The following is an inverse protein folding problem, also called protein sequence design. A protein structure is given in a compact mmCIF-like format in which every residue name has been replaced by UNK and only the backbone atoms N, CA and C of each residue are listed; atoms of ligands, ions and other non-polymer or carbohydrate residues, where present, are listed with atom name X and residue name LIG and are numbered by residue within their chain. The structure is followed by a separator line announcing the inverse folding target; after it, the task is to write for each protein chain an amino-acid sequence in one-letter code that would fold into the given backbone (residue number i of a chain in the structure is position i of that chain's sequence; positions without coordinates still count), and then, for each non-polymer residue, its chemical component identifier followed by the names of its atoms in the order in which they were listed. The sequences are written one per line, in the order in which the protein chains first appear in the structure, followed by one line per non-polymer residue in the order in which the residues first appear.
data_IF_577016808636
#
_entry.id   IF_577016808636
#
_cell.length_a   1.000
_cell.length_b   1.000
_cell.length_c   1.000
_cell.angle_alpha   90.00
_cell.angle_beta   90.00
_cell.angle_gamma   90.00
#
_symmetry.space_group_name_H-M   'P 1'
#
loop_
_entity.id
_entity.type
_entity.pdbx_description
1 polymer ?
#
# COMPACT_ATOMS: atom_id res chain seq x y z
N UNK A 1 -30.32 -6.48 -26.56
CA UNK A 1 -28.96 -6.94 -26.51
C UNK A 1 -28.54 -5.83 -24.73
N UNK A 2 -28.77 -6.24 -23.70
CA UNK A 2 -27.85 -5.08 -23.05
C UNK A 2 -26.57 -5.42 -23.01
N UNK A 3 -25.33 -4.52 -23.15
CA UNK A 3 -24.14 -4.42 -22.66
C UNK A 3 -23.96 -4.61 -21.47
N UNK A 4 -24.71 -5.68 -20.47
CA UNK A 4 -23.70 -5.74 -19.11
C UNK A 4 -22.36 -5.02 -19.32
N UNK A 5 -21.93 -4.26 -18.52
CA UNK A 5 -20.71 -3.04 -18.15
C UNK A 5 -20.01 -4.58 -17.53
N UNK A 6 -18.71 -5.21 -18.24
CA UNK A 6 -17.75 -5.69 -17.74
C UNK A 6 -17.04 -4.24 -16.79
N UNK A 7 -17.11 -4.45 -15.50
CA UNK A 7 -16.18 -3.96 -14.73
C UNK A 7 -15.00 -3.71 -15.05
N UNK A 8 -14.56 -2.08 -15.49
CA UNK A 8 -13.20 -2.28 -16.37
C UNK A 8 -12.14 -2.53 -15.67
N UNK A 9 -11.52 -3.32 -16.10
CA UNK A 9 -10.07 -3.40 -15.05
C UNK A 9 -8.66 -2.07 -15.00
N UNK A 10 -9.11 -1.60 -15.95
CA UNK A 10 -8.44 -0.85 -15.92
C UNK A 10 -8.49 0.65 -14.69
N UNK A 11 -9.92 0.67 -14.46
CA UNK A 11 -9.44 1.84 -13.33
C UNK A 11 -9.12 1.08 -11.53
N UNK A 12 -9.59 -0.16 -11.49
CA UNK A 12 -8.82 -1.18 -10.21
C UNK A 12 -7.78 -1.31 -10.65
N UNK A 13 -6.66 -1.86 -11.94
CA UNK A 13 -5.55 -1.55 -11.88
C UNK A 13 -4.57 -0.09 -11.65
N UNK A 14 -5.47 0.83 -12.23
CA UNK A 14 -4.86 2.38 -11.86
C UNK A 14 -4.77 2.33 -10.02
N UNK A 15 -5.86 2.38 -9.61
CA UNK A 15 -6.38 2.82 -8.47
C UNK A 15 -5.03 1.83 -7.30
N UNK A 16 -4.89 0.72 -7.76
CA UNK A 16 -3.61 0.08 -7.36
C UNK A 16 -2.37 0.21 -7.42
N UNK A 17 -2.08 1.02 -8.78
CA UNK A 17 -0.60 1.93 -9.41
C UNK A 17 -0.34 3.12 -8.43
N UNK A 18 -2.02 3.68 -8.02
CA UNK A 18 -1.90 5.04 -7.47
C UNK A 18 -1.49 4.66 -6.11
N UNK A 19 -1.77 3.41 -5.37
CA UNK A 19 -1.56 3.36 -3.88
C UNK A 19 -0.12 3.12 -3.97
N UNK A 20 0.63 2.31 -4.92
CA UNK A 20 1.11 1.15 -5.05
C UNK A 20 2.68 1.79 -5.33
N UNK A 21 2.65 3.04 -6.22
CA UNK A 21 3.93 3.01 -7.24
C UNK A 21 3.49 5.01 -6.52
N UNK A 22 2.43 5.67 -7.16
CA UNK A 22 2.28 6.74 -7.13
C UNK A 22 2.57 7.65 -5.71
N UNK A 23 1.63 7.04 -4.82
CA UNK A 23 1.46 7.89 -3.59
C UNK A 23 3.39 7.65 -2.59
N UNK A 24 4.04 6.33 -2.87
CA UNK A 24 5.13 6.72 -2.07
C UNK A 24 6.26 7.21 -2.87
N UNK A 25 6.21 7.54 -4.25
CA UNK A 25 7.12 8.27 -4.94
C UNK A 25 6.51 9.98 -4.76
N UNK A 26 5.66 10.52 -4.51
CA UNK A 26 4.99 11.50 -4.20
C UNK A 26 5.81 12.01 -2.65
N UNK A 27 4.98 11.05 -1.65
CA UNK A 27 5.59 11.37 -0.20
C UNK A 27 7.07 10.98 0.14
N UNK A 28 7.95 10.15 -0.52
CA UNK A 28 9.46 10.61 -1.21
C UNK A 28 10.08 11.72 -1.80
N UNK A 29 9.42 12.81 -3.03
CA UNK A 29 9.49 13.45 -2.98
C UNK A 29 9.42 14.81 -2.56
N UNK A 30 8.46 14.60 -1.18
CA UNK A 30 8.37 15.62 -0.52
C UNK A 30 8.35 15.50 1.32
N UNK A 31 9.26 14.39 1.05
CA UNK A 31 9.82 13.39 2.39
C UNK A 31 10.31 14.40 3.46
N UNK A 32 10.60 15.77 3.45
CA UNK A 32 11.26 17.07 4.57
C UNK A 32 10.08 17.64 4.34
N UNK A 33 8.90 17.88 3.99
CA UNK A 33 7.90 19.02 4.50
C UNK A 33 7.49 18.81 5.57
N UNK A 34 6.70 19.89 6.10
CA UNK A 34 6.79 19.62 7.47
C UNK A 34 5.31 19.17 7.57
N UNK A 35 4.46 19.20 7.21
CA UNK A 35 2.95 18.64 7.04
C UNK A 35 3.09 17.36 7.50
N UNK A 36 4.15 16.47 7.57
CA UNK A 36 4.01 14.84 7.73
C UNK A 36 3.77 14.63 8.95
N UNK A 37 4.89 15.60 9.64
CA UNK A 37 4.61 15.56 11.21
C UNK A 37 3.48 15.83 11.53
N UNK A 38 2.46 17.04 11.31
CA UNK A 38 1.09 16.96 11.80
C UNK A 38 0.08 15.62 11.18
N UNK A 39 0.47 15.00 10.21
CA UNK A 39 -0.43 14.00 9.63
C UNK A 39 -0.05 12.66 10.36
N UNK A 40 0.78 12.17 10.57
CA UNK A 40 1.69 10.99 10.94
C UNK A 40 1.34 10.63 11.97
N UNK A 41 1.23 9.14 11.51
CA UNK A 41 0.38 8.18 12.86
C UNK A 41 1.32 7.12 12.71
N UNK A 42 1.44 6.50 13.92
CA UNK A 42 2.07 5.17 14.18
C UNK A 42 1.68 3.92 13.03
N UNK A 43 2.92 3.40 12.83
CA UNK A 43 2.96 2.35 11.93
C UNK A 43 1.38 1.46 11.93
N UNK A 44 1.77 0.34 13.67
CA UNK A 44 -0.06 -0.08 14.09
C UNK A 44 -1.03 0.76 13.33
N UNK A 45 -1.46 1.67 13.43
CA UNK A 45 -2.67 2.40 13.23
C UNK A 45 -2.47 2.72 11.87
N UNK A 46 -1.69 3.55 10.64
CA UNK A 46 -1.67 3.60 9.84
C UNK A 46 -1.54 1.78 8.57
N UNK A 47 -1.26 0.97 9.24
CA UNK A 47 -1.65 -0.66 8.17
C UNK A 47 -3.23 -0.69 8.25
N UNK A 48 -3.47 -1.00 9.13
CA UNK A 48 -5.19 -1.20 9.54
C UNK A 48 -6.14 -0.46 8.99
N UNK A 49 -5.71 0.97 9.10
CA UNK A 49 -6.25 1.70 8.83
C UNK A 49 -6.47 1.86 7.05
N UNK A 50 -5.51 1.64 6.22
CA UNK A 50 -5.24 0.65 4.30
C UNK A 50 -5.92 -0.25 4.12
N UNK A 51 -5.30 -1.01 4.65
CA UNK A 51 -6.41 -2.41 4.67
C UNK A 51 -7.53 -2.58 4.88
N UNK A 52 -8.32 -2.07 5.62
CA UNK A 52 -9.77 -1.95 5.90
C UNK A 52 -10.31 -0.91 4.66
N UNK A 53 -9.88 0.26 4.33
CA UNK A 53 -9.89 1.06 3.40
C UNK A 53 -10.14 0.41 1.85
N UNK A 54 -8.90 -0.04 2.03
CA UNK A 54 -8.83 -1.13 0.39
C UNK A 54 -9.94 -2.06 0.82
N UNK A 55 -10.01 -2.97 1.92
CA UNK A 55 -11.03 -4.22 1.46
C UNK A 55 -12.33 -3.55 1.60
N UNK A 56 -12.55 -2.75 1.89
CA UNK A 56 -14.22 -1.50 2.08
C UNK A 56 -14.18 -1.37 0.40
N UNK A 57 -13.31 -0.75 0.13
CA UNK A 57 -13.25 0.08 -1.41
C UNK A 57 -13.70 -1.65 -2.45
N UNK A 58 -12.83 -2.83 -2.31
CA UNK A 58 -13.14 -3.35 -3.01
C UNK A 58 -14.14 -4.58 -3.01
N UNK A 59 -14.44 -4.73 -1.28
CA UNK A 59 -15.25 -6.07 -1.20
C UNK A 59 -16.65 -5.37 -1.35
N UNK A 60 -16.96 -3.39 -0.95
CA UNK A 60 -18.02 -3.13 -1.39
C UNK A 60 -19.05 -3.30 -2.62
N UNK A 61 -17.88 -3.43 -3.62
CA UNK A 61 -18.67 -3.33 -4.86
C UNK A 61 -18.77 -4.90 -5.08
N UNK A 62 -18.30 -6.06 -4.50
CA UNK A 62 -19.24 -7.32 -4.23
C UNK A 62 -20.47 -7.50 -3.58
N UNK A 63 -20.65 -6.88 -2.76
CA UNK A 63 -21.32 -7.15 -1.53
C UNK A 63 -23.05 -6.56 -1.32
N UNK A 64 -22.51 -5.35 -1.96
CA UNK A 64 -23.59 -4.15 -2.82
C UNK A 64 -23.70 -2.79 -1.56
N UNK A 65 -23.11 -2.94 0.10
CA UNK A 65 -23.26 -1.05 0.80
C UNK A 65 -21.81 -0.58 -0.21
N UNK A 66 -22.46 0.32 -0.29
CA UNK A 66 -21.45 0.91 -1.29
C UNK A 66 -21.61 2.77 0.25
N UNK A 67 -20.52 3.30 0.16
CA UNK A 67 -20.87 4.73 1.05
C UNK A 67 -21.66 5.66 0.46
N UNK A 68 -22.11 6.49 0.47
CA UNK A 68 -23.27 7.48 0.15
C UNK A 68 -22.04 8.05 -0.64
N UNK A 69 -22.23 8.49 -1.94
CA UNK A 69 -20.90 9.49 -2.75
C UNK A 69 -20.27 8.12 -3.68
N UNK A 70 -20.37 7.01 -3.47
CA UNK A 70 -19.58 6.53 -4.52
C UNK A 70 -17.89 6.33 -4.89
N UNK A 71 -17.50 6.15 -5.44
CA UNK A 71 -16.19 6.77 -6.18
C UNK A 71 -15.75 7.76 -5.87
N UNK A 72 -16.29 9.20 -5.77
CA UNK A 72 -15.84 10.18 -5.19
C UNK A 72 -15.43 10.96 -3.87
N UNK A 73 -15.88 9.30 -2.49
CA UNK A 73 -15.68 9.57 -1.64
C UNK A 73 -14.56 8.20 -1.25
N UNK A 74 -14.77 7.25 -1.93
CA UNK A 74 -13.95 6.33 -1.86
C UNK A 74 -12.73 6.11 -2.35
N UNK A 75 -12.51 6.45 -3.66
CA UNK A 75 -11.02 6.92 -3.77
C UNK A 75 -9.94 7.91 -2.89
N UNK A 76 -10.58 9.33 -2.94
CA UNK A 76 -9.95 10.01 -1.67
C UNK A 76 -9.35 9.65 -0.49
N UNK A 77 -10.47 8.70 -0.02
CA UNK A 77 -10.48 8.00 1.27
C UNK A 77 -9.12 7.35 1.17
N UNK A 78 -8.95 6.33 0.26
CA UNK A 78 -8.22 5.50 0.07
C UNK A 78 -6.67 5.83 -0.07
N UNK A 79 -7.04 6.80 -0.95
CA UNK A 79 -5.26 7.70 -1.15
C UNK A 79 -4.51 8.19 -0.11
N UNK A 80 -5.94 9.07 1.03
CA UNK A 80 -5.85 9.58 2.36
C UNK A 80 -4.60 8.54 3.14
N UNK A 81 -5.55 7.51 3.17
CA UNK A 81 -4.88 6.06 3.76
C UNK A 81 -3.46 5.46 3.42
N UNK A 82 -3.61 5.24 1.52
CA UNK A 82 -2.07 5.10 1.42
C UNK A 82 -0.73 6.02 1.76
N UNK A 83 -1.31 7.84 1.56
CA UNK A 83 -0.58 8.46 2.02
C UNK A 83 0.13 8.09 3.57
N UNK A 84 -0.84 7.87 4.67
CA UNK A 84 -0.31 7.77 5.68
C UNK A 84 0.53 6.25 6.09
N UNK A 85 0.27 5.43 5.52
CA UNK A 85 0.46 3.96 5.15
C UNK A 85 2.03 4.13 4.78
N UNK A 86 2.20 4.86 3.79
CA UNK A 86 3.94 5.41 3.40
C UNK A 86 4.39 6.06 4.11
N UNK A 87 3.83 6.82 5.00
CA UNK A 87 4.64 8.01 5.55
C UNK A 87 5.34 7.32 6.67
N UNK A 88 5.49 6.51 7.60
CA UNK A 88 6.28 5.75 8.49
C UNK A 88 7.34 5.00 7.59
N UNK A 89 7.44 4.65 6.50
CA UNK A 89 8.35 3.80 5.60
C UNK A 89 9.17 4.89 4.75
N UNK A 90 8.76 6.26 4.34
CA UNK A 90 9.73 6.90 3.66
C UNK A 90 9.59 8.24 3.97
N UNK A 91 8.92 9.21 4.66
CA UNK A 91 8.64 10.44 5.35
C UNK A 91 9.73 10.34 6.18
N UNK A 92 10.12 11.78 7.03
CA UNK A 92 11.02 11.62 8.14
C UNK A 92 10.46 12.37 9.43
N UNK A 93 9.64 11.53 9.61
CA UNK A 93 8.90 12.05 10.62
C UNK A 93 8.86 11.19 12.23
N UNK A 94 8.22 11.44 13.27
CA UNK A 94 8.44 10.95 14.72
C UNK A 94 8.24 9.62 14.79
N UNK A 95 7.20 9.25 13.77
CA UNK A 95 6.72 7.75 13.90
C UNK A 95 7.42 7.00 12.54
N UNK A 96 8.62 7.23 12.31
CA UNK A 96 9.58 6.46 10.82
C UNK A 96 10.10 5.33 11.60
N UNK A 97 9.90 4.27 10.82
CA UNK A 97 10.15 2.77 11.63
C UNK A 97 12.13 2.73 11.27
N UNK A 98 12.58 2.09 12.26
CA UNK A 98 13.62 1.60 11.04
C UNK A 98 13.47 0.62 10.35
N UNK A 99 15.22 0.27 10.08
CA UNK A 99 14.79 -0.94 8.88
C UNK A 99 14.74 -1.83 8.97
N UNK A 100 14.46 -2.91 10.08
CA UNK A 100 13.98 -3.85 10.21
C UNK A 100 12.09 -3.97 10.49
N UNK A 101 11.96 -3.01 10.95
CA UNK A 101 10.60 -2.68 11.46
C UNK A 101 9.96 -2.25 9.54
N UNK A 102 10.48 -1.27 8.92
CA UNK A 102 9.93 -1.09 7.59
C UNK A 102 9.84 -2.53 6.37
N UNK A 103 10.76 -3.52 7.01
CA UNK A 103 10.68 -4.58 6.36
C UNK A 103 9.83 -5.26 6.33
N UNK A 104 9.55 -5.72 7.96
CA UNK A 104 8.38 -6.26 8.47
C UNK A 104 7.11 -5.37 8.05
N UNK A 105 7.41 -4.29 7.71
CA UNK A 105 5.63 -3.27 7.83
C UNK A 105 5.12 -3.75 6.42
N UNK A 106 5.92 -3.60 4.96
CA UNK A 106 6.04 -4.23 4.01
C UNK A 106 5.27 -5.43 3.95
N UNK A 107 6.60 -6.22 4.38
CA UNK A 107 5.77 -7.70 4.20
C UNK A 107 5.07 -7.99 4.67
N UNK A 108 4.28 -7.97 5.62
CA UNK A 108 3.12 -8.10 6.81
C UNK A 108 2.10 -7.01 5.83
N UNK A 109 2.01 -6.31 4.88
CA UNK A 109 1.34 -5.40 4.61
C UNK A 109 0.45 -5.97 2.80
N UNK A 110 1.77 -6.77 2.43
CA UNK A 110 1.66 -7.25 0.98
C UNK A 110 0.04 -8.72 0.88
N UNK A 111 0.13 -9.14 1.79
CA UNK A 111 -0.26 -10.41 1.86
C UNK A 111 -1.69 -9.95 2.27
N UNK A 112 -1.85 -8.81 3.30
CA UNK A 112 -3.31 -8.12 3.94
C UNK A 112 -3.85 -7.10 2.92
N UNK A 113 -3.36 -6.88 2.03
CA UNK A 113 -4.03 -5.72 0.90
C UNK A 113 -3.91 -7.00 -0.41
N UNK A 114 -3.43 -8.03 -0.57
CA UNK A 114 -3.88 -9.06 -1.49
C UNK A 114 -5.38 -10.22 -1.38
N UNK A 115 -5.55 -9.99 0.14
CA UNK A 115 -6.63 -10.95 0.65
C UNK A 115 -8.05 -10.08 -0.07
N UNK A 116 -8.23 -8.88 -0.32
CA UNK A 116 -9.50 -8.56 -1.40
C UNK A 116 -9.53 -8.98 -2.30
N UNK A 117 -8.07 -8.58 -3.27
CA UNK A 117 -8.49 -9.51 -4.76
C UNK A 117 -8.31 -11.04 -4.92
N UNK A 118 -8.30 -11.61 -3.53
CA UNK A 118 -7.97 -13.29 -3.49
C UNK A 118 -9.86 -12.99 -3.52
N UNK A 119 -10.20 -12.60 -2.85
CA UNK A 119 -12.05 -12.70 -2.72
C UNK A 119 -12.65 -12.33 -4.20
N UNK A 120 -12.06 -11.21 -5.01
CA UNK A 120 -12.75 -11.11 -6.02
C UNK A 120 -12.68 -12.21 -7.11
N UNK A 121 -11.51 -12.69 -7.29
CA UNK A 121 -10.98 -13.96 -8.06
C UNK A 121 -11.88 -14.72 -8.00
N UNK A 122 -12.17 -15.21 -6.03
CA UNK A 122 -13.30 -16.53 -6.08
C UNK A 122 -14.51 -16.25 -6.04
N UNK A 123 -14.68 -15.01 -6.03
CA UNK A 123 -16.25 -14.05 -7.36
C UNK A 123 -16.26 -14.46 -8.21
N UNK A 124 -15.32 -14.85 -9.08
CA UNK A 124 -15.58 -15.30 -10.57
C UNK A 124 -15.18 -14.34 -11.65
N UNK A 125 -14.18 -13.07 -10.39
CA UNK A 125 -13.72 -12.04 -11.11
C UNK A 125 -11.90 -12.62 -11.45
N UNK A 126 -12.39 -12.86 -12.06
CA UNK A 126 -10.34 -13.48 -12.42
C UNK A 126 -9.56 -12.19 -12.77
N UNK A 127 -9.69 -12.05 -13.99
CA UNK A 127 -9.50 -10.64 -14.62
C UNK A 127 -8.95 -9.52 -14.02
N UNK A 128 -10.12 -9.04 -12.68
CA UNK A 128 -10.36 -8.38 -11.93
C UNK A 128 -9.11 -8.08 -10.73
N UNK A 129 -9.16 -9.26 -9.83
CA UNK A 129 -8.48 -9.77 -9.06
C UNK A 129 -7.17 -9.83 -9.47
N UNK A 130 -6.88 -10.81 -10.22
CA UNK A 130 -5.04 -10.51 -10.88
C UNK A 130 -4.97 -9.22 -11.32
N UNK A 131 -5.43 -8.33 -11.66
CA UNK A 131 -4.99 -6.69 -12.46
C UNK A 131 -4.92 -6.04 -10.68
N UNK A 132 -5.61 -6.44 -9.85
CA UNK A 132 -5.52 -5.61 -8.92
C UNK A 132 -3.88 -6.34 -8.12
N UNK A 133 -3.74 -7.48 -7.75
CA UNK A 133 -2.69 -8.07 -7.35
C UNK A 133 -1.52 -7.59 -8.23
N UNK A 134 -1.67 -7.55 -8.91
CA UNK A 134 -0.31 -7.11 -10.32
C UNK A 134 -0.28 -5.91 -9.79
N UNK A 135 -1.24 -5.05 -9.85
CA UNK A 135 -0.63 -3.39 -9.33
C UNK A 135 -0.68 -3.57 -7.91
N UNK A 136 -0.35 -3.95 -7.30
CA UNK A 136 -0.01 -3.75 -5.61
C UNK A 136 1.43 -5.02 -5.61
N UNK A 137 2.14 -5.33 -6.64
CA UNK A 137 3.67 -5.57 -6.61
C UNK A 137 4.64 -4.67 -6.63
N UNK A 138 4.28 -3.19 -6.44
CA UNK A 138 5.34 -2.33 -6.24
C UNK A 138 5.77 -2.46 -4.76
N UNK A 139 4.71 -2.69 -3.88
CA UNK A 139 4.93 -3.04 -2.49
C UNK A 139 5.75 -3.74 -2.09
N UNK A 140 5.59 -5.37 -2.60
CA UNK A 140 6.35 -6.03 -2.59
C UNK A 140 7.84 -6.10 -2.94
N UNK A 141 7.97 -5.54 -4.43
CA UNK A 141 9.24 -5.03 -4.82
C UNK A 141 10.04 -3.77 -3.69
N UNK A 142 9.18 -2.79 -3.40
CA UNK A 142 9.83 -2.18 -1.83
C UNK A 142 10.02 -2.94 -0.54
N UNK A 143 9.38 -3.64 -0.37
CA UNK A 143 9.56 -4.41 0.64
C UNK A 143 11.30 -5.16 0.30
N UNK A 144 11.10 -5.50 -0.47
CA UNK A 144 12.38 -6.25 -1.17
C UNK A 144 13.63 -5.57 -1.47
N UNK A 145 13.46 -4.36 -1.91
CA UNK A 145 14.62 -3.65 -1.59
C UNK A 145 14.63 -3.06 -0.26
N UNK A 146 14.19 -2.54 0.12
CA UNK A 146 14.28 -2.12 1.66
C UNK A 146 15.14 -3.55 2.46
N UNK A 147 14.86 -4.64 2.57
CA UNK A 147 15.24 -5.71 2.89
C UNK A 147 16.86 -5.91 2.37
N UNK A 148 16.62 -5.87 1.18
CA UNK A 148 17.99 -5.79 0.97
C UNK A 148 19.21 -4.50 1.34
N UNK A 149 18.70 -3.43 1.36
CA UNK A 149 19.39 -2.68 1.38
C UNK A 149 19.79 -2.67 3.39
N UNK A 150 18.94 -3.29 4.15
CA UNK A 150 19.04 -3.35 5.78
C UNK A 150 20.14 -4.35 5.63
N UNK A 151 20.01 -5.22 4.53
CA UNK A 151 21.10 -6.90 4.61
C UNK A 151 22.72 -5.96 4.59
N UNK A 152 22.48 -5.58 3.25
CA UNK A 152 23.95 -4.87 2.87
C UNK A 152 25.11 -4.00 3.70
N UNK A 153 23.76 -3.25 4.47
CA UNK A 153 24.26 -2.64 6.04
C UNK A 153 25.29 -2.79 6.54
N UNK A 154 24.33 -4.38 7.43
CA UNK A 154 24.59 -4.77 8.24
C UNK A 154 25.81 -5.76 7.97
N UNK A 155 25.91 -6.61 7.07
CA UNK A 155 27.33 -7.12 6.58
C UNK A 155 28.17 -5.87 6.37
N UNK A 156 28.29 -4.61 5.87
CA UNK A 156 29.51 -3.67 5.44
C UNK A 156 29.86 -3.06 7.35
N UNK A 157 29.08 -3.07 8.07
CA UNK A 157 28.71 -2.82 9.52
C UNK A 157 29.62 -4.07 10.32
N UNK A 158 29.77 -5.65 9.96
CA UNK A 158 30.44 -6.42 10.76
C UNK A 158 31.61 -6.36 10.63
N UNK A 159 31.70 -6.50 8.76
CA UNK A 159 33.25 -6.45 7.90
C UNK A 159 34.09 -5.25 8.77
N UNK A 160 33.54 -4.08 8.82
CA UNK A 160 34.42 -3.01 9.44
C UNK A 160 34.41 -3.34 11.44
N UNK A 161 33.64 -3.72 11.71
CA UNK A 161 34.02 -4.29 13.19
C UNK A 161 34.73 -5.30 13.09
N UNK A 162 35.27 -6.34 12.53
CA UNK A 162 35.81 -7.48 12.43
C UNK A 162 37.61 -6.90 11.99
N UNK A 163 37.97 -5.86 11.49
CA UNK A 163 38.75 -5.16 11.11
C UNK A 163 39.79 -4.11 12.13
N UNK A 164 38.78 -3.74 13.25
CA UNK A 164 39.58 -2.84 14.32
C UNK A 164 39.57 -3.05 15.67
#
# INVERSE_FOLDING_TARGET
MEHAGHPSVVPMAWSALLVAAVVPAAVRALRRSPLWERISVPAPAALPLLVLTHAWAVLGDLTGPRLPGGAFVTEPLLLAAAVLFWLPVVARTRHRLDDAGRSLYLFLATPLLDLPAVAVVAAGRTAAGLAMITGMLPIGIAAAAVTWSWVNREEREAVRGAEG
#
